data_IF_358727456417
#
_entry.id   IF_358727456417
#
_cell.length_a   1.000
_cell.length_b   1.000
_cell.length_c   1.000
_cell.angle_alpha   90.00
_cell.angle_beta   90.00
_cell.angle_gamma   90.00
#
_symmetry.space_group_name_H-M   'P 1'
#
loop_
_entity.id
_entity.type
_entity.pdbx_description
1 polymer ?
#
# COMPACT_ATOMS: atom_id res chain seq x y z
N UNK A 1 -2.65 18.64 11.14
CA UNK A 1 -1.31 17.53 11.23
C UNK A 1 -2.04 17.13 9.72
N UNK A 2 -1.47 16.80 8.56
CA UNK A 2 -2.20 15.94 7.52
C UNK A 2 -1.16 14.86 7.67
N UNK A 3 -1.62 13.66 8.21
CA UNK A 3 -1.35 12.09 8.53
C UNK A 3 -0.58 12.20 6.89
N UNK A 4 0.64 12.24 6.53
CA UNK A 4 0.84 11.63 5.18
C UNK A 4 1.03 10.11 4.82
N UNK A 5 0.64 10.17 3.59
CA UNK A 5 0.53 8.65 3.35
C UNK A 5 1.36 9.12 2.05
N UNK A 6 2.66 8.18 1.90
CA UNK A 6 3.31 8.01 0.85
C UNK A 6 2.86 6.71 -0.25
N UNK A 7 2.49 7.04 -1.50
CA UNK A 7 1.70 5.62 -2.40
C UNK A 7 3.19 5.17 -2.88
N UNK A 8 3.75 3.96 -2.57
CA UNK A 8 4.43 3.12 -3.42
C UNK A 8 4.22 2.27 -4.69
N UNK A 9 3.39 1.90 -4.78
CA UNK A 9 2.68 1.29 -6.24
C UNK A 9 0.84 0.54 -6.24
N UNK A 10 0.33 0.94 -7.11
CA UNK A 10 -0.68 0.76 -7.40
C UNK A 10 -0.93 -0.53 -8.36
N UNK A 11 -1.74 -1.28 -7.82
CA UNK A 11 -2.37 -2.74 -8.26
C UNK A 11 -3.94 -2.39 -8.70
N UNK A 12 -4.17 -2.87 -9.77
CA UNK A 12 -5.86 -3.06 -10.63
C UNK A 12 -5.97 -4.33 -9.58
N UNK A 13 -7.22 -4.37 -8.96
CA UNK A 13 -8.17 -4.64 -8.48
C UNK A 13 -9.17 -6.20 -8.79
N UNK A 14 -9.02 -5.74 -10.22
CA UNK A 14 -9.90 -6.33 -10.87
C UNK A 14 -9.31 -8.00 -11.47
N UNK A 15 -7.98 -8.04 -11.56
CA UNK A 15 -7.20 -8.95 -11.32
C UNK A 15 -7.54 -10.66 -10.76
N UNK A 16 -7.48 -11.79 -11.48
CA UNK A 16 -7.44 -12.97 -10.68
C UNK A 16 -7.47 -13.52 -9.39
N UNK A 17 -6.08 -12.66 -8.93
CA UNK A 17 -5.86 -12.75 -8.02
C UNK A 17 -6.22 -11.81 -6.44
N UNK A 18 -7.01 -10.95 -6.88
CA UNK A 18 -7.21 -10.00 -6.10
C UNK A 18 -6.36 -8.95 -5.54
N UNK A 19 -6.22 -8.98 -4.05
CA UNK A 19 -5.07 -8.08 -3.40
C UNK A 19 -3.87 -9.14 -3.75
N UNK A 20 -3.84 -10.15 -3.67
CA UNK A 20 -2.36 -10.81 -3.14
C UNK A 20 -1.07 -9.83 -3.98
N UNK A 21 -1.09 -9.40 -5.53
CA UNK A 21 0.40 -8.94 -5.82
C UNK A 21 0.65 -7.78 -4.88
N UNK A 22 -0.47 -7.04 -4.73
CA UNK A 22 0.02 -5.97 -3.40
C UNK A 22 0.69 -6.56 -2.21
N UNK A 23 -0.17 -7.48 -2.04
CA UNK A 23 -0.16 -8.09 -0.64
C UNK A 23 1.59 -8.78 -0.77
N UNK A 24 2.06 -9.16 -1.65
CA UNK A 24 3.36 -10.24 -1.87
C UNK A 24 4.63 -8.69 -2.11
N UNK A 25 4.28 -7.74 -3.04
CA UNK A 25 5.30 -6.08 -2.82
C UNK A 25 5.07 -5.77 -1.32
N UNK A 26 4.10 -5.09 -0.52
CA UNK A 26 4.37 -4.77 1.09
C UNK A 26 4.70 -5.88 1.68
N UNK A 27 4.72 -7.28 1.23
CA UNK A 27 5.67 -8.00 2.19
C UNK A 27 6.91 -7.95 2.29
N UNK A 28 7.36 -7.64 0.77
CA UNK A 28 8.75 -8.06 0.13
C UNK A 28 9.25 -5.95 0.88
N UNK A 29 8.36 -4.81 0.76
CA UNK A 29 8.83 -3.98 1.59
C UNK A 29 8.82 -3.69 2.98
N UNK A 30 8.51 -4.64 3.63
CA UNK A 30 8.41 -4.80 5.02
C UNK A 30 9.76 -5.45 5.27
N UNK A 31 10.13 -6.70 4.49
CA UNK A 31 11.59 -7.34 4.50
C UNK A 31 12.66 -6.82 4.29
N UNK A 32 12.48 -5.19 3.77
CA UNK A 32 13.44 -4.23 3.72
C UNK A 32 13.16 -3.53 4.66
N UNK A 33 12.74 -3.52 6.04
CA UNK A 33 12.10 -2.63 7.20
C UNK A 33 11.52 -1.41 6.58
N UNK A 34 10.93 -1.31 5.59
CA UNK A 34 9.80 -0.18 5.29
C UNK A 34 8.30 -0.80 5.83
N UNK A 35 7.30 0.28 6.67
CA UNK A 35 6.45 0.24 7.34
C UNK A 35 5.53 -0.05 6.12
N UNK A 36 5.01 -0.75 5.19
CA UNK A 36 4.54 -0.94 3.62
C UNK A 36 3.10 -1.48 4.06
N UNK A 37 1.76 -0.90 3.77
CA UNK A 37 0.23 -1.44 4.10
C UNK A 37 -0.36 -1.46 2.56
N UNK A 38 -1.07 -2.98 2.80
CA UNK A 38 -1.78 -2.14 1.54
C UNK A 38 -3.34 -1.57 2.01
N UNK A 39 -3.72 -1.10 1.08
CA UNK A 39 -4.98 -0.11 1.55
C UNK A 39 -6.09 -0.14 0.12
N UNK A 40 -7.50 -0.21 -0.27
CA UNK A 40 -8.03 -0.57 -0.85
C UNK A 40 -8.76 1.54 -1.29
N UNK A 41 -8.19 1.55 -2.39
CA UNK A 41 -8.92 2.77 -3.10
C UNK A 41 -10.23 2.56 -3.62
N UNK A 42 -11.33 2.64 -3.05
CA UNK A 42 -12.45 2.55 -3.60
C UNK A 42 -12.72 3.36 -4.87
N UNK A 43 -12.55 4.53 -5.11
CA UNK A 43 -13.04 5.26 -6.01
C UNK A 43 -12.16 4.78 -7.87
N UNK A 44 -11.18 4.47 -7.76
CA UNK A 44 -10.33 3.96 -8.32
C UNK A 44 -10.43 2.53 -9.10
N UNK A 45 -10.52 1.71 -7.66
CA UNK A 45 -10.97 0.39 -7.66
C UNK A 45 -9.85 -0.24 -7.80
N UNK A 46 -8.90 0.29 -6.94
CA UNK A 46 -7.07 0.21 -6.93
C UNK A 46 -6.66 -0.44 -5.61
N UNK A 47 -5.85 -1.47 -5.49
CA UNK A 47 -5.21 -1.28 -3.85
C UNK A 47 -3.86 -0.43 -4.74
N UNK A 48 -3.62 0.39 -3.11
CA UNK A 48 -2.22 1.08 -3.27
C UNK A 48 -1.47 0.75 -1.98
N UNK A 49 -0.44 -0.10 -2.35
CA UNK A 49 0.59 0.07 -1.55
C UNK A 49 1.33 1.15 -0.71
N UNK A 50 1.08 1.51 0.57
CA UNK A 50 1.59 2.94 1.07
C UNK A 50 2.62 3.09 2.23
N UNK A 51 3.34 3.91 2.48
CA UNK A 51 4.31 3.82 4.17
C UNK A 51 3.13 5.16 4.25
N UNK A 52 2.90 5.16 6.09
CA UNK A 52 2.45 5.96 6.47
C UNK A 52 3.48 7.17 7.10
N UNK A 53 3.64 8.49 6.88
CA UNK A 53 4.75 9.49 7.46
C UNK A 53 4.20 9.05 9.11
N UNK A 54 5.20 8.73 9.95
CA UNK A 54 4.96 8.89 11.36
C UNK A 54 4.89 9.97 11.77
N UNK A 55 3.87 10.57 12.95
CA UNK A 55 3.55 11.50 13.09
C UNK A 55 4.62 11.09 14.40
N UNK A 56 5.70 11.51 14.26
CA UNK A 56 6.77 11.89 15.16
C UNK A 56 6.97 13.13 15.39
N UNK A 57 6.31 13.19 16.58
CA UNK A 57 7.01 14.57 17.04
C UNK A 57 8.32 14.38 17.87
#
# INVERSE_FOLDING_TARGET
MVNGRTVLERFPAGGPRGSWPAEEFAHARRMEGLPAEVVMDLATDTFLVIVRADATD
#
